data_IF_338759535963
#
_entry.id   IF_338759535963
#
_cell.length_a   1.000
_cell.length_b   1.000
_cell.length_c   1.000
_cell.angle_alpha   90.00
_cell.angle_beta   90.00
_cell.angle_gamma   90.00
#
_symmetry.space_group_name_H-M   'P 1'
#
loop_
_entity.id
_entity.type
_entity.pdbx_description
1 polymer ?
#
# COMPACT_ATOMS: atom_id res chain seq x y z
N UNK A 1 2.88 -9.00 -20.83
CA UNK A 1 3.29 -8.45 -19.65
C UNK A 1 2.45 -7.04 -20.00
N UNK A 2 1.11 -7.52 -20.70
CA UNK A 2 0.64 -6.39 -21.69
C UNK A 2 -0.51 -5.94 -20.65
N UNK A 3 -1.23 -6.07 -19.53
CA UNK A 3 -1.72 -5.32 -18.21
C UNK A 3 -1.17 -4.77 -17.59
N UNK A 4 -0.08 -5.20 -17.40
CA UNK A 4 0.73 -3.93 -16.33
C UNK A 4 1.76 -3.09 -17.61
N UNK A 5 2.06 -2.92 -18.67
CA UNK A 5 2.75 -2.05 -19.07
C UNK A 5 0.82 -0.93 -19.44
N UNK A 6 -0.09 -1.00 -19.90
CA UNK A 6 -1.11 -0.65 -20.30
C UNK A 6 -0.94 0.15 -18.84
N UNK A 7 -1.79 -0.35 -17.57
CA UNK A 7 -1.58 0.22 -16.29
C UNK A 7 -0.03 1.41 -16.29
N UNK A 8 0.71 0.81 -16.47
CA UNK A 8 1.98 1.94 -16.15
C UNK A 8 2.13 2.74 -16.86
N UNK A 9 1.38 3.13 -18.59
CA UNK A 9 1.47 3.95 -19.32
C UNK A 9 0.33 4.91 -18.79
N UNK A 10 -0.40 4.40 -18.87
CA UNK A 10 -1.66 5.00 -17.70
C UNK A 10 -1.59 5.98 -16.32
N UNK A 11 -0.44 5.73 -15.72
CA UNK A 11 0.62 6.44 -14.69
C UNK A 11 1.66 6.72 -15.25
N UNK A 12 1.49 6.95 -16.22
CA UNK A 12 2.76 7.90 -16.83
C UNK A 12 3.94 7.19 -17.05
N UNK A 13 4.58 5.67 -16.21
CA UNK A 13 6.04 5.45 -16.06
C UNK A 13 6.95 4.75 -17.37
N UNK A 14 7.50 5.00 -16.97
CA UNK A 14 8.57 4.53 -18.18
C UNK A 14 8.64 3.13 -18.41
N UNK A 15 8.27 2.61 -19.52
CA UNK A 15 8.29 1.37 -19.47
C UNK A 15 9.48 0.29 -19.56
N UNK A 16 10.86 0.97 -19.56
CA UNK A 16 11.73 0.42 -19.77
C UNK A 16 12.80 0.12 -18.46
N UNK A 17 12.17 1.22 -17.74
CA UNK A 17 12.54 1.19 -16.54
C UNK A 17 11.83 0.18 -15.98
N UNK A 18 10.58 0.22 -15.91
CA UNK A 18 9.50 -0.60 -15.10
C UNK A 18 10.02 -2.15 -15.67
N UNK A 19 10.36 -2.84 -16.82
CA UNK A 19 10.76 -3.98 -17.02
C UNK A 19 12.24 -4.43 -16.72
N UNK A 20 12.95 -3.54 -16.46
CA UNK A 20 14.33 -3.47 -15.63
C UNK A 20 14.25 -4.11 -14.53
N UNK A 21 13.56 -3.32 -13.69
CA UNK A 21 12.97 -3.25 -12.39
C UNK A 21 12.36 -4.61 -11.90
N UNK A 22 11.21 -4.96 -12.80
CA UNK A 22 10.89 -5.92 -12.67
C UNK A 22 11.46 -7.62 -12.83
N UNK A 23 12.08 -7.50 -13.45
CA UNK A 23 13.24 -8.81 -14.02
C UNK A 23 14.66 -9.09 -13.17
N UNK A 24 14.92 -7.74 -12.38
CA UNK A 24 15.50 -7.77 -11.46
C UNK A 24 15.17 -7.72 -10.27
N UNK A 25 13.96 -8.25 -10.21
CA UNK A 25 12.72 -8.02 -8.65
C UNK A 25 13.48 -7.40 -7.47
N UNK A 26 13.45 -5.75 -8.21
CA UNK A 26 13.93 -4.95 -7.30
C UNK A 26 13.72 -4.61 -6.09
N UNK A 27 11.93 -4.88 -6.34
CA UNK A 27 11.16 -4.43 -4.91
C UNK A 27 11.09 -5.62 -4.49
N UNK A 28 11.19 -6.85 -4.04
CA UNK A 28 11.01 -8.21 -3.54
C UNK A 28 11.45 -8.01 -1.79
N UNK A 29 13.17 -7.16 -1.84
CA UNK A 29 13.07 -7.52 -0.52
C UNK A 29 11.91 -6.28 0.14
N UNK A 30 11.47 -5.12 -0.43
CA UNK A 30 10.51 -4.14 -0.11
C UNK A 30 9.19 -4.87 0.54
N UNK A 31 9.02 -5.55 -0.47
CA UNK A 31 7.60 -6.34 -0.22
C UNK A 31 7.41 -7.44 0.87
N UNK A 32 8.62 -7.74 1.16
CA UNK A 32 8.73 -8.73 2.28
C UNK A 32 8.85 -8.15 3.79
N UNK A 33 9.71 -6.85 3.42
CA UNK A 33 9.57 -5.44 4.88
C UNK A 33 8.04 -5.54 4.87
N UNK A 34 7.26 -5.04 4.21
CA UNK A 34 6.49 -4.69 4.31
C UNK A 34 4.83 -5.71 4.76
N UNK A 35 5.20 -6.50 4.54
CA UNK A 35 4.76 -8.16 5.22
C UNK A 35 4.82 -7.81 6.88
N UNK A 36 6.34 -8.03 7.33
CA UNK A 36 6.80 -8.05 8.27
C UNK A 36 6.09 -7.06 9.41
N UNK A 37 5.78 -5.53 8.41
CA UNK A 37 5.22 -4.77 8.87
C UNK A 37 3.94 -4.58 9.67
N UNK A 38 3.29 -5.18 8.48
CA UNK A 38 1.49 -5.79 8.81
C UNK A 38 1.56 -6.87 9.85
N UNK A 39 2.60 -7.47 10.03
CA UNK A 39 2.51 -8.62 11.08
C UNK A 39 2.66 -7.93 12.26
N UNK A 40 3.23 -6.88 12.72
CA UNK A 40 4.19 -6.25 13.40
C UNK A 40 2.83 -5.51 13.92
N UNK A 41 1.91 -4.92 13.02
CA UNK A 41 0.64 -4.14 13.27
C UNK A 41 -0.66 -5.04 13.34
N UNK A 42 -0.32 -6.19 13.83
CA UNK A 42 -1.64 -7.47 13.36
C UNK A 42 -2.39 -7.29 12.21
N UNK A 43 -2.43 -6.83 11.07
CA UNK A 43 -3.07 -6.25 10.11
C UNK A 43 -3.71 -8.12 9.18
N UNK A 44 -4.73 -8.28 9.45
CA UNK A 44 -4.78 -9.36 8.88
C UNK A 44 -6.13 -8.91 7.66
N UNK A 45 -6.76 -7.85 7.83
CA UNK A 45 -7.62 -7.25 6.83
C UNK A 45 -7.05 -6.06 6.07
N UNK A 46 -7.94 -6.38 4.73
CA UNK A 46 -7.53 -4.63 3.68
C UNK A 46 -8.72 -4.13 3.35
N UNK A 47 -8.77 -3.10 3.58
CA UNK A 47 -7.63 -1.63 4.03
C UNK A 47 -7.66 -1.32 4.84
N UNK A 48 -6.57 -1.35 5.29
CA UNK A 48 -6.08 -1.30 7.00
C UNK A 48 -5.20 -0.28 6.83
N UNK A 49 -5.99 1.21 7.74
CA UNK A 49 -5.44 2.38 7.70
C UNK A 49 -4.64 2.60 9.01
N UNK A 50 -3.45 2.69 8.97
CA UNK A 50 -2.45 2.87 9.99
C UNK A 50 -2.34 4.75 10.44
N UNK A 51 -2.73 5.23 11.50
CA UNK A 51 -2.65 6.58 11.60
C UNK A 51 -2.06 6.72 12.77
N UNK A 52 -0.87 7.19 12.38
CA UNK A 52 0.36 8.12 13.36
C UNK A 52 0.80 6.82 14.27
N UNK A 53 0.83 5.49 14.01
CA UNK A 53 0.97 4.63 14.38
C UNK A 53 0.36 4.05 16.03
N UNK A 54 -0.73 4.95 16.38
CA UNK A 54 -1.54 5.30 17.60
C UNK A 54 -2.72 4.16 17.31
N UNK A 55 -3.59 4.41 15.96
CA UNK A 55 -4.56 3.96 15.64
C UNK A 55 -4.78 3.06 14.77
N UNK A 56 -5.59 2.13 14.12
CA UNK A 56 -6.06 1.38 13.57
C UNK A 56 -7.49 2.06 12.72
N UNK A 57 -7.56 1.77 11.38
CA UNK A 57 -8.86 1.57 11.21
C UNK A 57 -9.04 0.85 9.83
N UNK A 58 -10.09 -0.34 10.08
CA UNK A 58 -9.96 -1.52 9.56
C UNK A 58 -11.33 -1.63 8.41
N UNK A 59 -10.86 -2.39 7.15
CA UNK A 59 -11.90 -2.22 6.58
C UNK A 59 -12.35 -0.73 5.36
N UNK A 60 -13.32 -0.95 4.53
CA UNK A 60 -14.22 0.33 4.39
C UNK A 60 -14.99 0.90 5.16
N UNK A 61 -14.46 1.71 5.42
CA UNK A 61 -15.04 2.19 6.60
C UNK A 61 -16.16 3.72 5.98
N UNK A 62 -17.01 4.27 6.33
CA UNK A 62 -17.56 5.91 5.93
C UNK A 62 -16.60 6.64 6.03
N UNK A 63 -16.82 8.16 5.15
CA UNK A 63 -16.05 9.52 5.60
C UNK A 63 -16.53 9.57 7.17
N UNK A 64 -16.97 9.65 7.74
CA UNK A 64 -17.50 10.20 9.16
C UNK A 64 -17.13 9.74 9.94
N UNK A 65 -16.51 7.97 9.97
CA UNK A 65 -15.85 7.16 11.25
C UNK A 65 -14.62 7.67 10.59
N UNK A 66 -14.18 7.73 9.48
CA UNK A 66 -12.63 8.00 9.28
C UNK A 66 -12.02 9.11 9.31
N UNK A 67 -12.85 10.09 9.40
CA UNK A 67 -12.55 11.98 9.99
C UNK A 67 -12.63 11.83 11.70
N UNK A 68 -13.19 10.81 12.40
CA UNK A 68 -13.60 10.63 13.88
C UNK A 68 -12.13 10.11 14.00
N UNK A 69 -11.63 9.38 13.38
CA UNK A 69 -10.44 8.69 14.08
C UNK A 69 -9.01 9.81 14.27
N UNK A 70 -9.56 10.44 12.82
CA UNK A 70 -8.24 11.33 12.69
C UNK A 70 -8.69 12.40 13.41
N UNK A 71 -9.44 12.98 13.91
CA UNK A 71 -9.71 13.94 15.06
C UNK A 71 -9.69 13.52 16.44
N UNK A 72 -9.02 12.24 16.74
CA UNK A 72 -8.89 11.84 18.06
C UNK A 72 -7.30 11.48 17.99
N UNK A 73 -6.35 11.58 16.59
CA UNK A 73 -5.53 10.87 16.47
C UNK A 73 -4.62 12.52 16.60
N UNK A 74 -4.77 13.66 15.78
CA UNK A 74 -4.57 15.07 15.63
C UNK A 74 -5.33 16.11 16.54
#
# INVERSE_FOLDING_TARGET
MDVINEIALKCNLNLQELHKRIEEKYYKERLKSIKIEADNYNINSIPTFIVNGKKKIVGAVNMDEFESVLKDVF
#
